data_IF_830754574295
#
_entry.id   IF_830754574295
#
_cell.length_a   1.000
_cell.length_b   1.000
_cell.length_c   1.000
_cell.angle_alpha   90.00
_cell.angle_beta   90.00
_cell.angle_gamma   90.00
#
_symmetry.space_group_name_H-M   'P 1'
#
loop_
_entity.id
_entity.type
_entity.pdbx_description
1 polymer ?
#
# COMPACT_ATOMS: atom_id res chain seq x y z
N UNK A 1 66.44 38.73 -21.78
CA UNK A 1 67.28 38.25 -20.83
C UNK A 1 66.11 37.83 -20.26
N UNK A 2 66.00 36.00 -20.86
CA UNK A 2 65.84 34.87 -19.81
C UNK A 2 66.54 34.65 -19.07
N UNK A 3 65.86 35.05 -18.27
CA UNK A 3 66.91 33.66 -16.58
C UNK A 3 65.44 32.83 -15.71
N UNK A 4 65.84 31.36 -16.76
CA UNK A 4 65.57 30.51 -16.19
C UNK A 4 66.27 29.98 -14.76
N UNK A 5 66.07 30.08 -13.72
CA UNK A 5 66.21 29.98 -12.03
C UNK A 5 65.56 28.40 -12.22
N UNK A 6 66.01 27.48 -12.90
CA UNK A 6 66.21 26.17 -12.44
C UNK A 6 66.58 25.66 -10.77
N UNK A 7 65.64 25.84 -10.37
CA UNK A 7 65.83 25.28 -8.61
C UNK A 7 66.08 24.19 -8.41
N UNK A 8 67.20 23.34 -8.49
CA UNK A 8 67.50 21.37 -8.49
C UNK A 8 67.15 22.00 -7.27
N UNK A 9 65.64 21.21 -6.36
CA UNK A 9 65.80 21.17 -4.86
C UNK A 9 66.96 19.90 -4.59
N UNK A 10 67.62 20.04 -4.15
CA UNK A 10 68.58 18.92 -3.47
C UNK A 10 68.41 18.30 -1.95
N UNK A 11 67.22 18.44 -1.82
CA UNK A 11 66.39 17.90 -0.75
C UNK A 11 66.98 16.28 -0.38
N UNK A 12 67.89 16.49 0.80
CA UNK A 12 68.32 15.03 0.96
C UNK A 12 66.68 14.44 2.06
N UNK A 13 65.88 13.89 1.11
CA UNK A 13 64.69 13.31 1.45
C UNK A 13 65.17 11.80 1.88
N UNK A 14 65.03 11.81 3.13
CA UNK A 14 65.10 10.30 3.44
C UNK A 14 63.89 9.46 3.96
N UNK A 15 63.30 9.04 2.38
CA UNK A 15 62.03 8.66 1.90
C UNK A 15 61.41 7.28 3.13
N UNK A 16 61.14 7.07 4.31
CA UNK A 16 60.76 6.23 4.33
C UNK A 16 59.73 5.37 4.29
N UNK A 17 59.58 4.00 3.51
CA UNK A 17 58.59 3.48 2.83
C UNK A 17 57.43 3.28 3.64
N UNK A 18 56.03 3.60 3.65
CA UNK A 18 55.60 4.05 4.49
C UNK A 18 54.40 2.52 4.51
N UNK A 19 53.93 1.82 5.67
CA UNK A 19 53.49 0.86 5.60
C UNK A 19 51.59 1.11 5.62
N UNK A 20 51.52 1.13 4.29
CA UNK A 20 49.99 1.26 4.06
C UNK A 20 49.14 0.28 5.04
N UNK A 21 47.70 0.68 4.78
CA UNK A 21 46.82 -0.23 4.97
C UNK A 21 45.80 -0.48 4.30
N UNK A 22 45.79 -1.35 3.24
CA UNK A 22 44.03 -1.74 2.70
C UNK A 22 43.32 -1.79 3.85
N UNK A 23 41.97 -1.81 3.64
CA UNK A 23 40.76 -2.08 4.81
C UNK A 23 39.49 -2.75 3.83
N UNK A 24 39.75 -4.17 3.93
CA UNK A 24 38.18 -4.22 3.32
C UNK A 24 37.28 -4.78 4.39
N UNK A 25 36.05 -3.73 4.07
CA UNK A 25 34.56 -4.16 5.29
C UNK A 25 33.88 -4.82 4.42
N UNK A 26 33.25 -6.06 5.43
CA UNK A 26 32.21 -7.11 4.74
C UNK A 26 31.22 -7.19 6.24
N UNK A 27 30.14 -7.10 5.54
CA UNK A 27 28.78 -7.57 6.70
C UNK A 27 27.61 -8.88 5.86
N UNK A 28 27.35 -9.45 6.89
CA UNK A 28 27.06 -10.82 6.91
C UNK A 28 25.61 -10.72 6.05
N UNK A 29 25.13 -9.10 5.59
CA UNK A 29 23.95 -9.09 4.85
C UNK A 29 24.22 -7.33 4.20
N UNK A 30 23.55 -7.03 3.63
CA UNK A 30 23.40 -5.59 3.18
C UNK A 30 22.41 -4.96 3.53
N UNK A 31 21.47 -5.95 4.41
CA UNK A 31 19.99 -5.55 5.02
C UNK A 31 19.71 -5.94 6.20
N UNK A 32 19.30 -4.82 7.00
CA UNK A 32 19.24 -5.32 8.32
C UNK A 32 17.80 -4.56 8.81
N UNK A 33 17.00 -5.12 10.00
CA UNK A 33 15.80 -4.77 10.66
C UNK A 33 16.49 -3.55 11.61
N UNK A 34 15.97 -2.85 12.14
CA UNK A 34 16.14 -1.69 13.19
C UNK A 34 15.98 -3.23 14.57
N UNK A 35 17.02 -2.78 15.54
CA UNK A 35 17.31 -3.84 16.47
C UNK A 35 18.17 -5.25 15.96
N UNK A 36 18.35 -5.22 14.60
CA UNK A 36 19.33 -6.72 14.54
C UNK A 36 20.53 -5.96 15.05
N UNK A 37 21.40 -7.30 14.76
CA UNK A 37 22.96 -7.26 15.42
C UNK A 37 23.61 -7.12 13.91
N UNK A 38 24.00 -6.20 13.34
CA UNK A 38 25.26 -5.85 12.69
C UNK A 38 26.71 -6.27 12.97
N UNK A 39 27.22 -7.26 12.58
CA UNK A 39 28.63 -7.32 12.91
C UNK A 39 29.71 -7.68 11.61
N UNK A 40 30.61 -7.22 11.41
CA UNK A 40 31.77 -6.84 10.81
C UNK A 40 33.21 -7.00 11.57
N UNK A 41 33.72 -7.80 10.86
CA UNK A 41 35.30 -8.31 11.14
C UNK A 41 35.87 -7.67 9.87
N UNK A 42 36.87 -6.73 9.76
CA UNK A 42 37.28 -5.86 8.66
C UNK A 42 38.93 -6.88 8.29
N UNK A 43 39.35 -6.85 7.36
CA UNK A 43 40.30 -7.60 6.52
C UNK A 43 41.40 -6.11 6.62
N UNK A 44 42.47 -6.06 7.77
CA UNK A 44 43.34 -5.49 7.45
C UNK A 44 44.73 -5.96 6.48
N UNK A 45 44.87 -5.52 5.81
CA UNK A 45 46.53 -6.02 4.98
C UNK A 45 47.74 -4.60 5.04
N UNK A 46 49.01 -5.26 5.52
CA UNK A 46 49.78 -3.94 5.58
C UNK A 46 50.85 -4.35 4.46
N UNK A 47 51.30 -2.95 3.95
CA UNK A 47 52.33 -3.04 2.32
C UNK A 47 53.33 -3.85 2.93
N UNK A 48 53.78 -3.32 3.92
CA UNK A 48 55.13 -3.84 4.17
C UNK A 48 55.26 -5.09 4.93
N UNK A 49 54.02 -6.24 4.70
CA UNK A 49 54.06 -7.37 5.93
C UNK A 49 53.76 -7.45 7.28
N UNK A 50 53.85 -6.29 8.04
CA UNK A 50 54.02 -6.32 9.45
C UNK A 50 52.97 -5.73 9.73
N UNK A 51 51.69 -6.06 11.02
CA UNK A 51 50.96 -5.37 11.58
C UNK A 51 51.80 -3.96 12.39
N UNK A 52 50.87 -2.92 12.32
CA UNK A 52 51.05 -2.03 13.07
C UNK A 52 50.45 -2.08 14.58
N UNK A 53 51.33 -1.84 15.25
CA UNK A 53 51.25 -2.11 16.87
C UNK A 53 50.52 -1.15 17.74
N UNK A 54 50.28 0.26 16.93
CA UNK A 54 49.69 1.17 17.65
C UNK A 54 48.24 1.81 17.28
N UNK A 55 47.35 1.24 17.00
CA UNK A 55 46.06 1.37 16.01
C UNK A 55 44.80 2.00 16.90
N UNK A 56 44.37 2.96 16.57
CA UNK A 56 43.15 3.54 16.92
C UNK A 56 41.63 3.35 15.80
N UNK A 57 40.89 2.72 16.56
CA UNK A 57 39.44 2.34 15.46
C UNK A 57 38.56 3.45 15.64
N UNK A 58 37.56 3.46 14.84
CA UNK A 58 36.06 4.78 14.55
C UNK A 58 35.44 3.88 13.41
N UNK A 59 34.17 3.57 13.52
CA UNK A 59 33.47 2.67 12.89
C UNK A 59 32.21 4.33 12.57
N UNK A 60 31.97 4.63 11.82
CA UNK A 60 30.94 5.46 11.62
C UNK A 60 29.51 4.91 10.87
N UNK A 61 28.12 5.01 10.80
CA UNK A 61 27.07 5.09 9.78
C UNK A 61 26.30 6.21 9.63
N UNK A 62 26.23 6.44 8.65
CA UNK A 62 25.95 7.77 8.16
C UNK A 62 26.17 9.11 9.21
N UNK A 63 27.46 8.93 8.81
CA UNK A 63 28.15 9.85 9.57
C UNK A 63 28.26 10.08 11.06
N UNK A 64 27.41 9.15 11.69
CA UNK A 64 27.58 8.88 13.14
C UNK A 64 28.10 7.91 13.87
N UNK A 65 29.49 7.93 14.79
CA UNK A 65 29.76 7.01 15.63
C UNK A 65 29.22 5.86 16.02
N UNK A 66 29.56 4.64 15.71
CA UNK A 66 28.63 3.45 16.24
C UNK A 66 29.62 2.33 16.74
N UNK A 67 30.91 2.87 16.70
CA UNK A 67 32.10 1.59 17.70
C UNK A 67 33.29 2.34 17.58
N UNK A 68 34.66 1.84 18.41
CA UNK A 68 35.69 2.19 18.35
C UNK A 68 36.86 1.11 18.22
N UNK A 69 36.31 -0.36 18.46
CA UNK A 69 37.10 -1.30 18.30
C UNK A 69 37.69 -1.82 16.68
N UNK A 70 38.29 -2.43 16.75
CA UNK A 70 38.42 -3.09 15.49
C UNK A 70 37.35 -4.00 14.78
N UNK A 71 36.59 -5.01 15.47
CA UNK A 71 35.45 -5.90 14.79
C UNK A 71 34.55 -4.64 15.46
N UNK A 72 33.42 -4.85 14.44
CA UNK A 72 32.15 -4.03 14.87
C UNK A 72 31.05 -4.94 15.19
N UNK A 73 30.23 -4.41 16.18
CA UNK A 73 29.11 -5.38 16.87
C UNK A 73 28.28 -4.51 17.29
N UNK A 74 26.91 -3.67 16.28
CA UNK A 74 26.36 -2.75 16.58
C UNK A 74 25.14 -2.88 16.48
N UNK A 75 23.87 -2.55 17.38
CA UNK A 75 22.97 -2.87 17.62
C UNK A 75 22.25 -1.44 16.56
N UNK A 76 21.50 -2.26 15.11
CA UNK A 76 21.10 -1.20 14.67
C UNK A 76 20.27 -0.25 15.16
N UNK A 77 20.23 0.95 15.35
CA UNK A 77 19.07 2.23 15.97
C UNK A 77 18.57 3.23 15.46
N UNK A 78 18.97 2.90 13.96
CA UNK A 78 18.81 4.05 13.00
C UNK A 78 18.24 3.85 11.83
N UNK A 79 17.27 4.07 11.29
CA UNK A 79 16.64 3.97 10.02
C UNK A 79 17.35 4.41 8.92
N UNK A 80 17.55 4.09 7.81
CA UNK A 80 18.56 4.66 6.91
C UNK A 80 18.53 3.59 5.47
N UNK A 81 18.68 4.03 4.43
CA UNK A 81 18.31 3.90 2.99
C UNK A 81 19.80 3.63 2.29
N UNK A 82 20.40 2.70 2.70
CA UNK A 82 21.89 2.65 1.45
C UNK A 82 22.27 3.51 2.12
N UNK A 83 23.21 3.42 3.36
CA UNK A 83 24.37 4.18 3.53
C UNK A 83 25.60 3.78 3.91
N UNK A 84 26.24 4.48 3.93
CA UNK A 84 27.77 3.92 3.67
C UNK A 84 28.41 3.47 5.74
N UNK A 85 28.46 2.27 6.00
CA UNK A 85 29.68 1.81 7.14
C UNK A 85 30.85 1.93 6.47
N UNK A 86 31.53 2.65 7.89
CA UNK A 86 32.92 3.11 7.42
C UNK A 86 33.65 2.66 8.51
N UNK A 87 34.70 2.37 7.85
CA UNK A 87 36.01 1.92 9.68
C UNK A 87 37.19 3.24 9.05
N UNK A 88 37.26 3.65 10.15
CA UNK A 88 38.75 4.66 10.10
C UNK A 88 39.98 3.60 10.85
N UNK A 89 40.51 3.75 10.05
CA UNK A 89 41.92 3.31 11.13
C UNK A 89 43.60 4.28 10.90
N UNK A 90 43.67 5.21 12.53
CA UNK A 90 44.78 5.60 12.37
C UNK A 90 45.69 5.19 13.27
N UNK A 91 46.56 5.02 12.39
CA UNK A 91 48.10 4.43 12.96
C UNK A 91 49.07 6.16 13.98
N UNK A 92 48.36 5.30 15.36
CA UNK A 92 48.98 7.00 16.06
C UNK A 92 50.68 6.92 15.85
N UNK A 93 51.57 6.10 15.64
CA UNK A 93 52.55 6.37 15.37
C UNK A 93 52.98 7.19 13.84
N UNK A 94 52.38 7.29 13.14
CA UNK A 94 52.38 8.49 11.47
C UNK A 94 51.15 9.10 11.99
N UNK A 95 49.84 9.34 12.58
CA UNK A 95 49.35 10.10 12.58
C UNK A 95 48.50 10.27 11.33
N UNK A 96 48.38 8.47 10.27
CA UNK A 96 47.96 8.54 9.33
C UNK A 96 46.36 7.80 9.19
N UNK A 97 45.18 8.45 8.66
CA UNK A 97 44.17 7.83 8.50
C UNK A 97 43.82 6.89 7.70
N UNK A 98 43.58 5.60 7.57
CA UNK A 98 42.89 4.94 6.43
C UNK A 98 41.51 4.66 6.66
N UNK A 99 41.06 4.09 5.44
CA UNK A 99 39.70 4.40 5.63
C UNK A 99 39.00 3.25 4.17
N UNK A 100 38.36 1.84 4.78
CA UNK A 100 37.42 1.14 4.19
C UNK A 100 35.74 1.39 4.60
N UNK A 101 35.50 0.86 3.58
CA UNK A 101 33.76 1.10 4.16
C UNK A 101 32.80 0.26 2.70
N UNK A 102 31.67 -0.02 3.17
CA UNK A 102 30.60 -1.01 2.85
C UNK A 102 29.16 -0.09 3.12
N UNK A 103 28.35 -0.38 1.92
CA UNK A 103 26.95 -0.13 2.31
C UNK A 103 25.90 -1.13 2.93
N UNK A 104 25.32 -0.51 3.83
CA UNK A 104 24.09 -1.02 4.31
C UNK A 104 22.40 -0.67 4.02
N UNK A 105 21.79 -1.27 4.20
CA UNK A 105 20.37 -0.24 4.70
C UNK A 105 20.13 -0.74 6.56
N UNK A 106 19.63 -0.01 6.75
CA UNK A 106 18.35 0.02 8.03
C UNK A 106 17.21 0.46 7.79
N UNK A 107 16.17 -0.53 8.00
CA UNK A 107 14.55 -0.24 7.90
C UNK A 107 13.75 -0.75 9.38
N UNK A 108 13.03 -1.07 9.47
CA UNK A 108 11.83 -0.95 10.30
C UNK A 108 11.97 -2.58 10.35
N UNK A 109 11.84 -3.00 11.43
CA UNK A 109 11.76 -4.26 11.82
C UNK A 109 10.61 -5.07 11.03
N UNK A 110 9.85 -3.95 10.82
CA UNK A 110 8.41 -4.04 10.19
C UNK A 110 8.36 -3.67 8.33
N UNK A 111 9.09 -3.54 8.24
CA UNK A 111 8.96 -2.97 7.12
C UNK A 111 9.38 -3.69 5.88
N UNK A 112 9.87 -5.00 6.39
CA UNK A 112 10.39 -5.91 5.13
C UNK A 112 8.79 -6.53 4.72
N UNK A 113 8.59 -7.38 3.59
CA UNK A 113 7.50 -8.18 2.60
C UNK A 113 7.23 -9.05 3.78
N UNK A 114 5.78 -8.98 3.66
CA UNK A 114 4.91 -9.26 4.68
C UNK A 114 3.24 -8.84 4.98
N UNK A 115 2.72 -9.25 5.59
CA UNK A 115 0.92 -9.24 6.21
C UNK A 115 0.66 -8.37 6.94
N UNK A 116 0.16 -7.55 7.13
CA UNK A 116 -0.31 -6.66 8.22
C UNK A 116 -1.70 -7.22 8.35
N UNK A 117 -2.25 -7.25 9.77
CA UNK A 117 -3.46 -8.39 9.96
C UNK A 117 -4.31 -6.96 10.82
N UNK A 118 -5.49 -6.62 10.25
CA UNK A 118 -6.21 -6.02 11.77
C UNK A 118 -7.18 -6.84 12.11
N UNK A 119 -7.17 -6.59 13.60
CA UNK A 119 -8.22 -8.06 14.28
C UNK A 119 -8.51 -7.41 15.63
N UNK A 120 -9.54 -7.94 16.18
CA UNK A 120 -10.09 -7.24 17.59
C UNK A 120 -9.22 -8.49 19.00
N UNK A 121 -8.69 -7.67 19.54
CA UNK A 121 -8.45 -8.94 20.68
C UNK A 121 -8.97 -8.00 21.90
N UNK A 122 -9.77 -8.44 22.48
CA UNK A 122 -10.71 -8.59 24.06
C UNK A 122 -10.83 -6.83 24.00
N UNK A 123 -11.80 -6.83 22.80
CA UNK A 123 -12.46 -5.24 22.93
C UNK A 123 -11.93 -4.45 21.49
N UNK A 124 -9.93 -4.74 21.60
CA UNK A 124 -9.63 -3.38 21.40
C UNK A 124 -9.10 -3.84 19.75
N UNK A 125 -8.53 -2.67 18.66
CA UNK A 125 -8.49 -3.04 17.68
C UNK A 125 -6.97 -2.93 17.46
N UNK A 126 -6.50 -4.06 17.00
CA UNK A 126 -4.99 -4.38 16.85
C UNK A 126 -4.36 -4.72 15.88
N UNK A 127 -3.11 -4.32 15.36
CA UNK A 127 -2.55 -4.67 14.14
C UNK A 127 -1.40 -5.67 14.54
N UNK A 128 -1.35 -6.71 13.62
CA UNK A 128 -0.18 -8.06 13.86
C UNK A 128 0.47 -7.88 12.68
N UNK A 129 1.65 -8.22 12.33
CA UNK A 129 2.66 -8.77 11.34
C UNK A 129 3.17 -9.98 11.08
N UNK A 130 2.76 -10.36 10.10
CA UNK A 130 3.12 -11.71 9.68
C UNK A 130 3.95 -11.58 8.85
N UNK A 131 5.25 -11.92 8.96
CA UNK A 131 6.49 -12.60 7.59
C UNK A 131 6.26 -13.91 7.67
N UNK A 132 7.15 -14.03 6.60
CA UNK A 132 7.84 -15.76 6.04
C UNK A 132 9.24 -15.28 6.81
N UNK A 133 10.06 -16.38 7.25
CA UNK A 133 11.44 -16.37 7.73
C UNK A 133 12.35 -17.46 7.43
N UNK A 134 13.23 -18.00 6.99
CA UNK A 134 13.65 -19.02 6.65
C UNK A 134 14.79 -19.54 7.94
N UNK A 135 14.36 -20.78 8.17
CA UNK A 135 15.15 -21.46 9.56
C UNK A 135 15.54 -22.34 8.86
N UNK A 136 16.85 -23.06 8.73
CA UNK A 136 17.28 -24.42 8.80
C UNK A 136 16.71 -24.43 7.15
N UNK A 137 16.56 -23.54 6.15
CA UNK A 137 16.08 -23.56 4.81
C UNK A 137 14.38 -23.81 4.71
N UNK A 138 13.84 -23.75 5.48
CA UNK A 138 12.34 -24.15 5.96
C UNK A 138 11.42 -22.84 6.18
N UNK A 139 10.42 -22.55 5.35
CA UNK A 139 9.90 -21.15 5.61
C UNK A 139 8.74 -21.41 6.80
N UNK A 140 9.03 -20.59 7.59
CA UNK A 140 7.72 -20.82 9.23
C UNK A 140 7.53 -19.34 9.03
N UNK A 141 5.86 -19.38 9.24
CA UNK A 141 5.54 -18.02 9.26
C UNK A 141 6.01 -17.20 10.72
N UNK A 142 6.78 -15.92 10.58
CA UNK A 142 6.59 -15.43 12.24
C UNK A 142 5.57 -14.31 12.29
N UNK A 143 4.78 -14.34 13.84
CA UNK A 143 3.94 -12.90 14.10
C UNK A 143 3.78 -12.50 14.62
N UNK A 144 4.64 -11.44 14.49
CA UNK A 144 4.44 -9.95 15.62
C UNK A 144 3.19 -9.32 15.57
N UNK A 145 2.31 -9.59 17.07
CA UNK A 145 1.37 -8.82 17.44
C UNK A 145 1.22 -7.72 18.08
N UNK A 146 0.09 -6.96 17.97
CA UNK A 146 -0.37 -5.83 18.56
C UNK A 146 0.83 -4.61 18.20
N UNK A 147 0.99 -4.82 17.00
CA UNK A 147 2.86 -3.38 16.82
C UNK A 147 2.33 -2.06 17.22
N UNK A 148 1.07 -1.63 16.98
CA UNK A 148 0.86 -0.37 16.88
C UNK A 148 0.86 -0.13 18.06
N UNK A 149 0.46 -0.83 19.42
CA UNK A 149 0.32 -0.33 20.59
C UNK A 149 2.08 -0.26 20.81
N UNK A 150 2.57 -1.35 20.71
CA UNK A 150 3.90 -1.74 21.05
C UNK A 150 5.22 -0.59 20.66
N UNK A 151 4.48 0.10 19.28
CA UNK A 151 5.31 1.28 19.01
C UNK A 151 4.53 2.83 19.52
N UNK A 152 3.47 3.08 19.39
CA UNK A 152 2.66 4.38 20.02
C UNK A 152 2.65 4.39 21.71
N UNK A 153 2.92 3.15 22.25
CA UNK A 153 2.58 3.10 23.97
C UNK A 153 1.05 3.14 24.14
N UNK A 154 0.02 3.52 23.46
CA UNK A 154 -1.03 3.56 23.73
C UNK A 154 -1.95 2.45 22.97
N UNK A 155 -3.36 2.12 23.11
CA UNK A 155 -3.87 1.06 22.29
C UNK A 155 -4.70 1.95 20.97
N UNK A 156 -4.86 1.53 20.27
CA UNK A 156 -5.26 1.80 18.83
C UNK A 156 -6.73 2.30 18.66
N UNK A 157 -7.41 1.46 19.51
CA UNK A 157 -8.94 2.05 19.28
C UNK A 157 -9.80 0.63 19.29
N UNK A 158 -11.14 0.54 19.01
CA UNK A 158 -11.92 -0.46 19.37
C UNK A 158 -12.60 -0.27 18.05
N UNK A 159 -13.53 -1.68 17.81
CA UNK A 159 -14.26 -2.27 16.90
C UNK A 159 -13.36 -1.88 14.94
N UNK A 160 -12.76 -3.07 14.92
CA UNK A 160 -11.60 -2.66 13.40
C UNK A 160 -12.38 -2.78 12.73
N UNK A 161 -12.54 -1.86 11.54
CA UNK A 161 -13.29 -2.26 10.44
C UNK A 161 -12.34 -2.74 8.95
N UNK A 162 -11.69 -2.23 8.41
CA UNK A 162 -10.85 -2.47 7.59
C UNK A 162 -9.48 -1.37 7.37
N UNK A 163 -8.42 -1.96 6.43
CA UNK A 163 -7.28 -1.21 6.50
C UNK A 163 -7.41 -0.58 4.77
N UNK A 164 -6.51 0.48 4.41
CA UNK A 164 -6.32 0.52 3.15
C UNK A 164 -4.60 1.10 2.76
N UNK A 165 -3.92 0.28 2.31
CA UNK A 165 -2.26 1.21 1.98
C UNK A 165 -2.18 2.32 1.11
N UNK A 166 -1.50 3.09 0.89
CA UNK A 166 -1.75 4.45 0.30
C UNK A 166 -0.45 5.18 0.43
N UNK A 167 0.50 5.36 -0.39
CA UNK A 167 1.16 6.14 -1.11
C UNK A 167 1.43 7.41 -1.41
N UNK A 168 2.19 8.39 -0.59
CA UNK A 168 2.59 9.92 -0.89
C UNK A 168 3.62 9.63 -2.17
N UNK A 169 3.36 10.09 -3.01
CA UNK A 169 4.86 10.80 -4.06
C UNK A 169 5.21 12.12 -2.88
N UNK A 170 5.99 11.90 -2.59
CA UNK A 170 7.09 12.83 -3.20
C UNK A 170 7.40 13.34 -3.81
N UNK A 171 7.10 15.18 -4.18
CA UNK A 171 7.80 15.33 -5.45
C UNK A 171 9.47 15.18 -5.60
N UNK A 172 10.33 15.11 -4.68
CA UNK A 172 11.62 15.22 -4.86
C UNK A 172 12.27 14.01 -4.85
N UNK A 173 10.95 13.06 -5.58
CA UNK A 173 11.28 11.63 -6.04
C UNK A 173 12.27 10.86 -5.01
N UNK A 174 12.62 11.47 -3.45
CA UNK A 174 13.48 10.67 -3.05
C UNK A 174 12.92 10.02 -1.82
N UNK A 175 11.47 9.50 -1.48
CA UNK A 175 10.91 8.93 -0.18
C UNK A 175 9.68 8.41 -0.77
N UNK A 176 9.23 7.42 -1.54
CA UNK A 176 8.02 7.03 -1.60
C UNK A 176 7.25 5.75 0.08
N UNK A 177 6.87 6.99 0.53
CA UNK A 177 6.98 6.28 1.89
C UNK A 177 5.62 5.65 1.85
N UNK A 178 5.21 4.30 2.26
CA UNK A 178 4.05 3.81 2.32
C UNK A 178 3.37 4.05 3.81
N UNK A 179 2.18 4.21 3.80
CA UNK A 179 0.98 4.62 4.65
C UNK A 179 0.09 3.72 5.05
N UNK A 180 -0.83 3.72 6.11
CA UNK A 180 -1.75 2.66 5.98
C UNK A 180 -2.71 3.28 6.63
N UNK A 181 -3.95 3.51 6.06
CA UNK A 181 -5.62 4.21 6.88
C UNK A 181 -5.87 2.48 7.55
N UNK A 182 -6.08 3.12 8.54
CA UNK A 182 -6.81 1.67 9.98
C UNK A 182 -7.86 2.10 9.97
N UNK A 183 -9.33 1.84 9.42
CA UNK A 183 -10.96 2.40 10.07
C UNK A 183 -11.25 1.41 11.34
N UNK A 184 -11.87 1.86 12.04
CA UNK A 184 -12.41 1.54 13.22
C UNK A 184 -13.23 2.50 13.73
N UNK A 185 -14.12 2.18 14.53
CA UNK A 185 -15.57 2.69 14.83
C UNK A 185 -15.52 3.42 16.62
N UNK A 186 -14.43 2.90 17.25
CA UNK A 186 -14.07 3.72 18.58
C UNK A 186 -12.93 4.04 18.65
N UNK A 187 -12.77 4.53 19.73
CA UNK A 187 -11.95 5.19 20.51
C UNK A 187 -11.02 6.32 19.43
N UNK A 188 -10.16 6.58 18.21
CA UNK A 188 -9.70 8.15 17.92
C UNK A 188 -10.55 7.61 16.58
N UNK A 189 -11.21 6.59 16.06
CA UNK A 189 -11.92 6.72 14.94
C UNK A 189 -10.67 6.37 14.03
N UNK A 190 -10.73 6.77 12.76
CA UNK A 190 -9.81 6.43 11.50
C UNK A 190 -9.03 6.78 11.18
N UNK A 191 -7.45 6.10 11.62
CA UNK A 191 -6.12 6.91 11.94
C UNK A 191 -5.20 6.30 10.45
N UNK A 192 -4.33 7.52 10.40
CA UNK A 192 -3.48 7.13 9.50
C UNK A 192 -1.95 6.79 10.14
N UNK A 193 -1.31 5.83 9.74
CA UNK A 193 -0.26 5.62 10.40
C UNK A 193 1.01 5.10 9.21
N UNK A 194 2.10 5.75 9.74
CA UNK A 194 3.66 5.16 8.55
C UNK A 194 3.34 3.01 8.45
N UNK A 195 3.69 2.99 7.18
CA UNK A 195 3.53 1.96 6.39
C UNK A 195 4.70 1.53 7.19
N UNK A 196 6.05 2.34 7.27
CA UNK A 196 7.65 1.78 7.36
C UNK A 196 7.84 1.77 9.05
N UNK A 197 6.94 2.64 9.87
CA UNK A 197 7.73 2.52 11.48
C UNK A 197 6.45 2.54 11.79
N UNK A 198 5.20 2.08 11.70
CA UNK A 198 3.66 1.84 12.60
C UNK A 198 3.01 3.15 13.18
N UNK A 199 3.90 4.31 13.18
CA UNK A 199 3.98 5.49 14.43
C UNK A 199 2.45 6.03 13.48
N UNK A 200 1.36 6.39 14.40
CA UNK A 200 0.38 7.32 13.87
C UNK A 200 0.72 8.74 13.80
N UNK A 201 0.46 8.72 12.20
CA UNK A 201 0.75 9.84 11.83
C UNK A 201 -0.86 10.82 11.82
N UNK A 202 -1.81 10.82 11.99
CA UNK A 202 -3.06 11.32 11.50
C UNK A 202 -4.29 10.61 12.16
N UNK A 203 -5.46 11.64 12.69
CA UNK A 203 -6.69 11.07 12.87
C UNK A 203 -7.07 11.45 11.79
N UNK A 204 -8.52 11.19 11.68
CA UNK A 204 -10.07 11.70 10.08
C UNK A 204 -9.93 12.58 10.48
N UNK A 205 -10.61 12.41 12.02
CA UNK A 205 -11.41 13.73 12.71
C UNK A 205 -11.21 15.11 12.61
N UNK A 206 -9.62 14.86 13.28
CA UNK A 206 -9.17 16.16 12.81
C UNK A 206 -8.69 16.40 11.05
N UNK A 207 -8.69 16.07 10.19
CA UNK A 207 -8.41 15.89 8.71
C UNK A 207 -9.69 17.40 8.26
N UNK A 208 -10.50 17.38 8.60
CA UNK A 208 -11.79 18.03 8.21
C UNK A 208 -11.89 19.85 7.73
N UNK A 209 -11.79 20.43 6.93
CA UNK A 209 -12.01 21.86 6.41
C UNK A 209 -12.20 23.07 7.67
N UNK A 210 -13.16 22.73 8.07
CA UNK A 210 -13.84 23.48 9.44
C UNK A 210 -12.82 23.14 10.82
N UNK A 211 -12.65 21.63 10.66
CA UNK A 211 -12.23 21.49 11.88
C UNK A 211 -13.01 20.47 12.69
N UNK A 212 -13.79 20.48 11.98
CA UNK A 212 -15.49 20.39 12.75
C UNK A 212 -15.66 18.61 12.44
N UNK A 213 -15.70 17.45 12.57
CA UNK A 213 -16.03 16.43 11.98
C UNK A 213 -17.39 16.52 11.96
N UNK A 214 -17.83 15.64 11.02
CA UNK A 214 -19.54 16.20 10.53
C UNK A 214 -20.17 14.82 11.87
N UNK A 215 -20.83 15.27 12.41
CA UNK A 215 -21.66 14.74 13.67
C UNK A 215 -22.38 13.67 13.04
N UNK A 216 -22.07 12.45 13.57
CA UNK A 216 -22.75 11.00 13.56
C UNK A 216 -22.14 10.49 12.26
N UNK A 217 -20.84 11.09 11.74
CA UNK A 217 -20.35 10.47 10.90
C UNK A 217 -19.43 9.04 11.39
N UNK A 218 -19.48 7.91 11.27
CA UNK A 218 -18.22 6.74 11.67
C UNK A 218 -17.96 5.95 10.84
N UNK A 219 -16.67 6.68 9.99
CA UNK A 219 -15.91 6.03 9.13
C UNK A 219 -15.66 4.50 9.26
N UNK A 220 -15.70 4.07 8.13
CA UNK A 220 -15.71 2.22 7.82
C UNK A 220 -14.63 2.03 6.93
N UNK A 221 -14.16 3.19 6.08
CA UNK A 221 -12.86 2.86 5.08
C UNK A 221 -12.66 4.29 4.95
N UNK A 222 -11.26 4.41 4.14
CA UNK A 222 -10.65 5.46 3.77
C UNK A 222 -9.79 5.17 2.62
N UNK A 223 -10.66 5.31 1.45
CA UNK A 223 -9.80 4.50 0.03
C UNK A 223 -8.74 6.18 -0.41
N UNK A 224 -7.44 5.91 -0.68
CA UNK A 224 -6.51 6.89 -1.29
C UNK A 224 -6.49 6.53 -2.96
N UNK A 225 -6.62 7.31 -3.54
CA UNK A 225 -6.12 7.38 -5.07
C UNK A 225 -5.67 8.62 -5.62
N UNK A 226 -5.22 8.52 -6.16
CA UNK A 226 -3.45 9.33 -7.02
C UNK A 226 -4.31 10.67 -6.85
N UNK A 227 -5.25 11.38 -6.93
CA UNK A 227 -5.19 12.73 -6.70
C UNK A 227 -6.43 12.97 -5.58
N UNK A 228 -7.01 11.99 -4.93
CA UNK A 228 -8.55 11.93 -4.08
C UNK A 228 -8.54 10.91 -3.05
N UNK A 229 -8.46 11.68 -2.60
CA UNK A 229 -9.34 10.56 -0.73
C UNK A 229 -10.34 10.71 -0.11
N UNK A 230 -11.11 9.48 -0.42
CA UNK A 230 -12.65 9.30 0.36
C UNK A 230 -12.53 8.86 1.66
N UNK A 231 -13.26 9.52 2.24
CA UNK A 231 -13.48 8.48 3.58
C UNK A 231 -15.17 8.00 3.61
N UNK A 232 -15.08 7.01 4.07
CA UNK A 232 -16.57 6.22 3.73
C UNK A 232 -17.27 6.06 4.92
N UNK A 233 -18.75 6.38 5.09
CA UNK A 233 -19.36 6.34 6.25
C UNK A 233 -19.57 5.22 6.38
N UNK A 234 -20.05 4.41 7.51
CA UNK A 234 -21.16 3.08 8.01
C UNK A 234 -22.34 3.59 7.47
N UNK A 235 -22.96 5.11 7.05
CA UNK A 235 -24.25 4.73 6.59
C UNK A 235 -23.96 4.69 5.13
N UNK A 236 -22.97 4.63 4.53
CA UNK A 236 -22.46 4.88 3.10
C UNK A 236 -22.52 6.11 2.52
N UNK A 237 -22.41 7.40 3.57
CA UNK A 237 -21.79 8.57 2.85
C UNK A 237 -20.26 8.61 2.78
N UNK A 238 -19.88 9.60 1.78
CA UNK A 238 -18.77 9.91 1.50
C UNK A 238 -17.95 11.52 1.38
N UNK A 239 -16.79 11.62 2.25
CA UNK A 239 -16.56 12.41 2.56
C UNK A 239 -14.92 12.67 1.28
N UNK A 240 -14.65 14.06 0.53
CA UNK A 240 -13.52 13.92 -0.11
C UNK A 240 -12.56 14.92 0.45
N UNK A 241 -11.47 14.34 -0.17
CA UNK A 241 -10.33 15.43 -0.30
C UNK A 241 -9.29 15.53 -1.34
N UNK A 242 -8.78 16.77 -1.76
CA UNK A 242 -7.95 16.54 -2.91
C UNK A 242 -6.48 16.79 -2.87
N UNK A 243 -6.14 15.76 -3.28
CA UNK A 243 -4.34 15.48 -3.20
C UNK A 243 -3.86 16.52 -4.62
N UNK A 244 -2.40 17.15 -3.96
CA UNK A 244 -2.25 17.59 -4.95
C UNK A 244 -0.43 18.20 -4.89
N UNK A 245 0.40 18.06 -5.32
CA UNK A 245 2.19 18.19 -5.02
C UNK A 245 1.95 20.02 -4.63
N UNK A 246 1.56 20.65 -5.18
CA UNK A 246 1.73 22.32 -4.37
C UNK A 246 0.80 22.44 -3.20
N UNK A 247 0.34 21.30 -2.45
CA UNK A 247 -0.22 21.79 -1.19
C UNK A 247 1.01 21.24 -0.28
N UNK A 248 1.10 21.72 0.79
CA UNK A 248 1.49 20.99 2.04
C UNK A 248 0.89 20.31 2.61
N UNK A 249 1.96 19.31 2.95
CA UNK A 249 1.59 17.47 3.31
C UNK A 249 1.00 16.99 1.49
N UNK A 250 0.85 17.63 0.51
CA UNK A 250 0.62 17.07 -0.92
C UNK A 250 -0.80 16.82 -0.87
N UNK A 251 -1.61 17.43 0.29
CA UNK A 251 -3.37 16.91 0.28
C UNK A 251 -3.89 18.14 1.54
N UNK A 252 -5.10 18.63 0.66
CA UNK A 252 -6.22 19.16 1.05
C UNK A 252 -7.06 18.69 2.31
N UNK A 253 -7.56 19.40 3.50
CA UNK A 253 -8.74 18.76 4.21
C UNK A 253 -10.13 18.44 3.71
N UNK A 254 -10.35 17.75 4.28
CA UNK A 254 -11.48 16.91 3.77
C UNK A 254 -12.85 18.51 3.76
N UNK A 255 -13.58 18.00 3.00
CA UNK A 255 -14.84 18.76 2.67
C UNK A 255 -16.20 18.35 4.08
N UNK A 256 -16.23 19.44 4.57
CA UNK A 256 -17.46 19.58 5.26
C UNK A 256 -18.59 19.13 4.83
N UNK A 257 -18.73 18.63 3.81
CA UNK A 257 -19.97 18.24 2.82
C UNK A 257 -19.83 16.74 2.03
N UNK A 258 -20.92 15.86 2.07
CA UNK A 258 -20.58 14.40 1.82
C UNK A 258 -20.72 14.61 0.43
N UNK A 259 -19.88 13.81 -0.40
CA UNK A 259 -19.76 13.88 -1.83
C UNK A 259 -21.77 13.89 -2.39
N UNK A 260 -21.73 13.96 -3.84
CA UNK A 260 -23.06 14.32 -4.05
C UNK A 260 -23.29 14.15 -5.53
N UNK A 261 -24.14 13.70 -6.00
CA UNK A 261 -24.15 13.38 -7.68
C UNK A 261 -24.99 15.05 -7.64
N UNK A 262 -25.15 15.16 -9.40
CA UNK A 262 -25.30 16.57 -9.85
C UNK A 262 -27.08 16.68 -10.01
N UNK A 263 -27.72 15.85 -9.43
CA UNK A 263 -29.01 15.90 -9.34
C UNK A 263 -29.88 15.77 -8.24
N UNK A 264 -29.64 14.92 -7.32
CA UNK A 264 -30.15 13.81 -6.24
C UNK A 264 -30.02 13.87 -4.80
N UNK A 265 -28.85 14.53 -4.29
CA UNK A 265 -28.79 14.36 -3.10
C UNK A 265 -27.16 13.39 -2.89
N UNK A 266 -27.35 13.13 -1.53
CA UNK A 266 -26.10 12.21 -0.65
C UNK A 266 -25.93 10.81 -1.70
N UNK A 267 -24.99 10.67 -1.82
CA UNK A 267 -24.68 9.36 -2.76
C UNK A 267 -24.80 8.41 -1.23
N UNK A 268 -25.09 7.08 -1.88
CA UNK A 268 -25.18 6.30 -0.56
C UNK A 268 -24.55 4.86 -1.29
N UNK A 269 -23.13 4.08 -0.58
CA UNK A 269 -22.61 3.12 -0.92
C UNK A 269 -22.09 2.28 0.61
N UNK A 270 -21.57 0.81 0.29
CA UNK A 270 -20.93 0.02 0.59
C UNK A 270 -19.61 0.09 0.41
N UNK A 271 -18.84 -0.66 1.31
CA UNK A 271 -17.38 -0.99 1.04
C UNK A 271 -17.59 -2.10 -0.30
N UNK A 272 -18.38 -3.02 -0.08
CA UNK A 272 -17.97 -4.40 -1.29
C UNK A 272 -18.40 -3.98 -2.83
N UNK A 273 -19.70 -2.48 -2.82
CA UNK A 273 -19.96 -2.25 -4.14
C UNK A 273 -19.08 -0.98 -4.54
N UNK A 274 -17.49 -0.79 -4.19
CA UNK A 274 -16.88 0.49 -4.99
C UNK A 274 -15.43 -0.38 -5.50
N UNK A 275 -15.10 -0.11 -6.95
CA UNK A 275 -13.98 -0.63 -7.44
C UNK A 275 -13.09 0.70 -7.77
N UNK A 276 -11.89 0.52 -7.22
CA UNK A 276 -10.78 1.43 -8.02
C UNK A 276 -10.11 0.69 -8.81
N UNK A 277 -9.34 1.26 -9.73
CA UNK A 277 -8.05 0.97 -10.61
C UNK A 277 -7.72 2.25 -10.47
N UNK A 278 -6.07 1.78 -9.87
CA UNK A 278 -5.43 2.77 -10.06
C UNK A 278 -3.90 2.63 -11.21
N UNK A 279 -4.59 1.63 -12.10
CA UNK A 279 -3.77 1.86 -13.47
C UNK A 279 -4.69 2.02 -14.32
N UNK A 280 -5.98 2.63 -14.55
CA UNK A 280 -6.85 2.95 -15.54
C UNK A 280 -6.32 4.25 -15.99
N UNK A 281 -6.00 4.50 -17.03
CA UNK A 281 -5.50 5.69 -17.86
C UNK A 281 -6.39 6.96 -17.96
N UNK A 282 -7.83 6.52 -17.35
CA UNK A 282 -8.65 7.32 -17.38
C UNK A 282 -9.19 7.79 -16.05
N UNK A 283 -8.33 7.29 -14.87
CA UNK A 283 -8.48 7.28 -13.49
C UNK A 283 -9.79 7.38 -13.09
N UNK A 284 -9.77 6.82 -12.13
CA UNK A 284 -10.91 6.53 -10.86
C UNK A 284 -11.30 5.56 -10.71
N UNK A 285 -12.99 5.46 -9.99
CA UNK A 285 -13.75 4.89 -9.71
C UNK A 285 -14.88 4.52 -9.71
N UNK A 286 -15.32 2.85 -10.13
CA UNK A 286 -16.85 2.59 -10.05
C UNK A 286 -17.65 2.60 -9.06
N UNK A 287 -19.00 2.71 -8.66
CA UNK A 287 -19.65 2.57 -7.01
C UNK A 287 -20.56 2.69 -7.25
N UNK A 288 -21.30 1.44 -6.80
CA UNK A 288 -22.95 1.50 -7.22
C UNK A 288 -23.43 2.47 -5.89
N UNK A 289 -24.27 3.34 -6.55
CA UNK A 289 -25.26 4.37 -5.02
C UNK A 289 -26.48 3.41 -5.09
N UNK A 290 -26.59 3.80 -4.12
CA UNK A 290 -28.52 2.18 -3.88
C UNK A 290 -28.97 4.31 -3.53
N UNK A 291 -28.77 4.96 -3.56
CA UNK A 291 -30.10 5.84 -3.33
C UNK A 291 -30.68 6.36 -5.06
N UNK A 292 -29.89 6.09 -5.56
CA UNK A 292 -30.26 6.36 -7.32
C UNK A 292 -30.14 4.91 -8.14
N UNK A 293 -29.91 3.84 -7.42
CA UNK A 293 -29.62 2.42 -8.31
C UNK A 293 -28.78 2.58 -9.54
N UNK A 294 -28.09 3.12 -9.29
CA UNK A 294 -27.04 3.03 -11.20
C UNK A 294 -25.59 3.15 -10.03
N UNK A 295 -24.77 2.86 -11.35
CA UNK A 295 -23.60 2.53 -11.28
C UNK A 295 -23.38 4.02 -11.85
N UNK A 296 -22.02 4.72 -11.25
CA UNK A 296 -21.23 5.76 -10.65
C UNK A 296 -19.65 5.97 -11.07
N UNK A 297 -19.31 6.82 -11.52
CA UNK A 297 -17.51 7.11 -11.70
C UNK A 297 -17.14 8.19 -11.24
N UNK A 298 -16.58 8.04 -9.91
CA UNK A 298 -16.08 9.28 -9.58
C UNK A 298 -14.69 9.68 -9.97
N UNK A 299 -14.38 10.46 -10.71
CA UNK A 299 -13.35 10.81 -11.21
C UNK A 299 -12.28 11.34 -10.45
N UNK A 300 -10.88 10.46 -10.81
CA UNK A 300 -9.81 10.95 -10.41
C UNK A 300 -8.55 11.11 -11.56
N UNK A 301 -8.95 12.19 -11.71
CA UNK A 301 -7.88 12.59 -12.67
C UNK A 301 -7.64 13.77 -13.35
N UNK A 302 -6.36 14.42 -13.51
CA UNK A 302 -5.29 15.56 -13.99
C UNK A 302 -5.66 15.24 -15.68
N UNK A 303 -5.82 16.32 -16.41
CA UNK A 303 -5.53 16.61 -17.82
C UNK A 303 -3.94 16.76 -17.91
N UNK A 304 -3.45 16.51 -19.18
CA UNK A 304 -1.77 17.31 -19.58
C UNK A 304 -1.65 18.86 -19.15
N UNK A 305 -2.91 19.67 -19.74
CA UNK A 305 -2.89 21.05 -19.28
C UNK A 305 -3.21 21.31 -17.78
N UNK A 306 -3.16 20.40 -16.71
CA UNK A 306 -3.02 20.81 -15.18
C UNK A 306 -4.72 20.65 -14.88
N UNK A 307 -5.71 20.50 -15.56
CA UNK A 307 -7.11 20.79 -14.88
C UNK A 307 -7.27 19.62 -14.46
N UNK A 308 -7.78 19.72 -13.38
CA UNK A 308 -7.89 18.61 -12.08
C UNK A 308 -9.85 18.38 -12.11
N UNK A 309 -10.07 16.91 -12.51
CA UNK A 309 -10.92 16.42 -12.19
C UNK A 309 -11.98 15.54 -11.13
N UNK A 310 -10.66 15.49 -10.40
CA UNK A 310 -10.66 14.54 -8.95
C UNK A 310 -12.34 14.92 -8.50
N UNK A 311 -12.55 14.38 -7.97
CA UNK A 311 -14.05 14.23 -7.09
C UNK A 311 -15.22 14.44 -7.89
N UNK A 312 -15.45 14.46 -9.31
CA UNK A 312 -16.51 14.59 -10.25
C UNK A 312 -17.17 13.53 -10.13
N UNK A 313 -18.76 13.22 -9.91
CA UNK A 313 -19.04 12.20 -9.66
C UNK A 313 -20.25 12.33 -11.23
N UNK A 314 -19.43 11.03 -12.19
CA UNK A 314 -20.69 11.63 -13.48
C UNK A 314 -20.98 9.44 -13.49
N UNK A 315 -22.28 10.02 -14.34
CA UNK A 315 -23.05 8.42 -14.53
C UNK A 315 -22.41 8.12 -15.88
N UNK A 316 -22.63 6.74 -15.63
CA UNK A 316 -21.92 5.72 -16.65
C UNK A 316 -22.71 5.41 -18.13
N UNK A 317 -22.25 5.91 -19.29
CA UNK A 317 -23.05 6.08 -20.35
C UNK A 317 -22.51 4.71 -21.28
N UNK A 318 -23.72 4.14 -21.40
CA UNK A 318 -23.66 2.74 -22.02
C UNK A 318 -24.76 3.40 -23.19
N UNK A 319 -24.36 2.69 -24.89
CA UNK A 319 -24.86 2.78 -25.64
C UNK A 319 -26.01 1.73 -25.94
N UNK A 320 -27.48 2.53 -25.90
CA UNK A 320 -28.78 1.01 -25.96
C UNK A 320 -28.10 -0.27 -26.72
N UNK A 321 -27.28 0.05 -27.89
CA UNK A 321 -27.27 -1.21 -28.29
C UNK A 321 -26.54 -2.14 -28.06
N UNK A 322 -25.88 -1.79 -27.24
CA UNK A 322 -24.56 -3.06 -26.33
C UNK A 322 -25.94 -3.79 -25.51
N UNK A 323 -26.44 -3.28 -24.88
CA UNK A 323 -27.25 -3.74 -23.89
C UNK A 323 -28.34 -5.18 -24.62
N UNK A 324 -28.23 -6.67 -24.44
CA UNK A 324 -29.28 -7.54 -24.62
C UNK A 324 -30.80 -7.22 -24.37
N UNK A 325 -32.17 -7.53 -24.77
CA UNK A 325 -32.29 -7.49 -23.78
C UNK A 325 -33.23 -8.10 -22.86
N UNK A 326 -32.22 -8.59 -21.92
CA UNK A 326 -32.39 -9.18 -20.67
C UNK A 326 -31.63 -8.61 -19.72
N UNK A 327 -30.19 -7.61 -19.90
CA UNK A 327 -29.46 -7.00 -19.12
C UNK A 327 -29.61 -6.23 -18.73
N UNK A 328 -29.30 -6.01 -17.49
CA UNK A 328 -29.42 -5.02 -16.35
C UNK A 328 -28.58 -4.02 -16.61
N UNK A 329 -29.13 -2.47 -16.57
CA UNK A 329 -28.56 -1.13 -17.31
C UNK A 329 -27.66 -0.98 -16.16
N UNK A 330 -26.68 -0.02 -16.43
CA UNK A 330 -25.80 0.18 -15.61
C UNK A 330 -26.30 1.45 -15.05
N UNK A 331 -27.32 2.09 -15.58
CA UNK A 331 -27.68 3.91 -15.40
C UNK A 331 -29.04 3.65 -14.71
N UNK A 332 -29.53 1.46 -14.38
CA UNK A 332 -30.59 1.60 -13.94
C UNK A 332 -31.08 0.02 -13.08
N UNK A 333 -30.72 -0.12 -12.21
CA UNK A 333 -30.65 -1.28 -11.50
C UNK A 333 -31.78 -1.64 -10.38
N UNK A 334 -32.71 -0.05 -10.79
CA UNK A 334 -33.93 -0.32 -9.66
C UNK A 334 -34.67 -2.27 -9.14
N UNK A 335 -34.52 -3.08 -10.76
CA UNK A 335 -34.74 -4.07 -10.44
C UNK A 335 -33.64 -5.25 -9.89
N UNK A 336 -32.71 -4.88 -9.79
CA UNK A 336 -31.54 -5.87 -8.77
C UNK A 336 -31.50 -5.43 -7.74
N UNK A 337 -30.72 -5.98 -6.95
CA UNK A 337 -29.98 -6.14 -5.56
C UNK A 337 -28.07 -6.17 -6.42
N UNK A 338 -27.29 -5.36 -5.68
CA UNK A 338 -25.73 -5.26 -6.46
C UNK A 338 -25.20 -6.14 -4.71
N UNK A 339 -24.31 -7.13 -4.96
CA UNK A 339 -23.57 -7.38 -3.85
C UNK A 339 -22.01 -7.13 -3.95
N UNK A 340 -21.59 -6.98 -5.45
CA UNK A 340 -19.84 -7.03 -5.12
C UNK A 340 -19.59 -5.72 -6.50
N UNK A 341 -18.43 -5.05 -6.49
CA UNK A 341 -18.38 -4.39 -7.56
C UNK A 341 -16.82 -4.59 -7.66
N UNK A 342 -15.65 -4.94 -8.37
CA UNK A 342 -14.52 -5.04 -8.72
C UNK A 342 -14.08 -4.98 -9.68
N UNK A 343 -12.61 -3.94 -9.82
CA UNK A 343 -11.91 -4.02 -10.74
C UNK A 343 -11.12 -4.98 -11.62
N UNK A 344 -11.11 -5.55 -12.22
CA UNK A 344 -10.00 -6.70 -13.28
C UNK A 344 -9.30 -6.05 -13.79
N UNK A 345 -7.85 -6.95 -13.73
CA UNK A 345 -6.27 -6.02 -14.32
C UNK A 345 -6.64 -7.04 -15.48
N UNK A 346 -6.70 -7.16 -16.68
CA UNK A 346 -6.42 -8.24 -17.46
C UNK A 346 -5.44 -8.00 -18.38
N UNK A 347 -4.85 -6.95 -18.61
CA UNK A 347 -3.87 -6.10 -19.67
C UNK A 347 -3.60 -4.61 -19.00
N UNK A 348 -2.39 -4.37 -19.26
CA UNK A 348 -1.82 -3.08 -19.13
C UNK A 348 -2.88 -2.00 -20.20
N UNK A 349 -3.80 -1.34 -19.06
CA UNK A 349 -4.77 -0.79 -19.81
C UNK A 349 -6.23 -0.87 -20.13
N UNK A 350 -5.86 -1.98 -20.07
CA UNK A 350 -7.52 -2.82 -20.20
C UNK A 350 -8.29 -3.58 -19.18
N UNK A 351 -8.75 -2.46 -18.40
CA UNK A 351 -9.01 -2.85 -16.97
C UNK A 351 -10.67 -2.66 -17.12
N UNK A 352 -11.01 -3.95 -16.84
CA UNK A 352 -12.75 -4.35 -16.69
C UNK A 352 -13.19 -4.01 -15.06
N UNK A 353 -14.48 -3.76 -14.98
CA UNK A 353 -15.20 -3.72 -13.96
C UNK A 353 -16.16 -5.19 -13.93
N UNK A 354 -16.28 -5.79 -12.94
CA UNK A 354 -17.41 -6.60 -12.99
C UNK A 354 -17.85 -7.07 -11.62
N UNK A 355 -19.21 -6.61 -11.81
CA UNK A 355 -20.26 -7.04 -10.69
C UNK A 355 -21.20 -7.96 -10.55
N UNK A 356 -20.95 -8.50 -8.98
CA UNK A 356 -22.40 -9.35 -9.02
C UNK A 356 -23.59 -8.90 -8.67
N UNK A 357 -24.68 -9.18 -9.56
CA UNK A 357 -26.03 -8.38 -9.02
C UNK A 357 -27.29 -9.96 -8.90
N UNK A 358 -28.54 -9.43 -8.81
CA UNK A 358 -29.37 -10.60 -8.31
C UNK A 358 -30.35 -9.76 -8.59
N UNK A 359 -31.52 -10.80 -9.49
CA UNK A 359 -32.76 -10.18 -9.99
C UNK A 359 -34.03 -10.42 -8.94
N UNK A 360 -34.97 -9.91 -9.74
CA UNK A 360 -36.56 -10.32 -8.40
C UNK A 360 -36.80 -11.63 -8.34
N UNK A 361 -35.99 -12.25 -9.50
CA UNK A 361 -36.71 -14.00 -9.50
C UNK A 361 -35.95 -14.46 -8.78
N UNK A 362 -34.74 -14.11 -8.08
CA UNK A 362 -33.68 -14.56 -7.17
C UNK A 362 -32.41 -15.06 -7.51
N UNK A 363 -32.14 -14.74 -8.86
CA UNK A 363 -30.97 -15.35 -9.65
C UNK A 363 -29.87 -14.17 -9.86
N UNK A 364 -28.84 -15.31 -9.57
CA UNK A 364 -27.60 -14.18 -9.53
C UNK A 364 -26.88 -14.06 -11.28
N UNK A 365 -26.24 -12.52 -11.37
CA UNK A 365 -25.36 -12.28 -12.45
C UNK A 365 -24.23 -12.18 -12.00
N UNK A 366 -23.29 -12.20 -13.20
CA UNK A 366 -21.96 -11.51 -13.27
C UNK A 366 -22.44 -10.31 -14.50
N UNK A 367 -22.17 -9.66 -14.09
CA UNK A 367 -21.80 -8.07 -14.91
C UNK A 367 -20.38 -8.25 -15.14
N UNK A 368 -20.35 -7.35 -16.71
CA UNK A 368 -18.97 -6.94 -16.68
C UNK A 368 -18.81 -5.64 -18.07
N UNK A 369 -18.34 -5.21 -17.83
CA UNK A 369 -18.18 -3.40 -18.57
C UNK A 369 -16.86 -3.10 -18.37
N UNK A 370 -16.63 -2.13 -18.88
CA UNK A 370 -15.14 -0.82 -19.10
C UNK A 370 -16.08 0.36 -18.95
N UNK A 371 -15.01 1.06 -18.27
CA UNK A 371 -14.95 2.57 -18.55
C UNK A 371 -14.10 3.02 -19.63
N UNK A 372 -14.51 3.52 -20.75
CA UNK A 372 -13.98 3.97 -21.74
C UNK A 372 -13.13 5.55 -21.93
N UNK A 373 -13.67 6.55 -21.68
CA UNK A 373 -13.24 7.82 -22.00
C UNK A 373 -14.57 8.68 -21.50
N UNK A 374 -13.57 9.57 -20.69
CA UNK A 374 -14.45 11.49 -20.57
C UNK A 374 -14.62 12.08 -21.96
N UNK A 375 -15.92 12.27 -21.74
CA UNK A 375 -17.00 13.19 -22.51
C UNK A 375 -17.05 14.68 -22.25
N UNK A 376 -17.20 15.80 -23.20
CA UNK A 376 -17.79 17.04 -23.09
C UNK A 376 -15.89 18.54 -22.63
N UNK A 377 -14.61 17.49 -23.45
CA UNK A 377 -13.96 18.22 -23.64
C UNK A 377 -13.07 19.26 -22.66
N UNK A 378 -13.27 20.24 -22.77
CA UNK A 378 -12.84 21.14 -21.22
C UNK A 378 -13.84 20.95 -20.35
N UNK A 379 -14.72 20.52 -19.90
CA UNK A 379 -15.95 20.17 -18.84
C UNK A 379 -16.45 18.74 -19.39
N UNK A 380 -15.63 17.84 -18.63
CA UNK A 380 -16.08 16.18 -18.22
C UNK A 380 -17.28 16.04 -17.63
N UNK A 381 -18.33 16.23 -18.58
CA UNK A 381 -19.87 16.07 -17.58
C UNK A 381 -20.49 14.41 -18.29
N UNK A 382 -19.75 13.63 -18.52
CA UNK A 382 -19.86 12.05 -18.66
C UNK A 382 -18.66 11.27 -18.53
N UNK A 383 -19.09 9.83 -18.82
CA UNK A 383 -18.38 8.92 -18.63
C UNK A 383 -18.65 7.85 -19.69
N UNK A 384 -17.97 7.50 -20.91
CA UNK A 384 -18.49 6.79 -21.68
C UNK A 384 -18.21 5.21 -20.78
N UNK A 385 -19.13 4.13 -21.52
CA UNK A 385 -18.95 2.94 -20.79
C UNK A 385 -19.27 1.73 -21.77
N UNK A 386 -18.56 0.70 -21.60
CA UNK A 386 -18.80 -0.29 -22.58
C UNK A 386 -19.75 -1.31 -21.81
N UNK A 387 -20.67 -2.27 -22.60
CA UNK A 387 -21.05 -3.08 -21.66
C UNK A 387 -20.80 -4.59 -22.20
N UNK A 388 -20.31 -5.18 -21.58
CA UNK A 388 -19.10 -6.72 -22.31
C UNK A 388 -20.54 -8.02 -22.10
N UNK A 389 -21.10 -8.03 -21.16
CA UNK A 389 -21.82 -9.15 -21.08
C UNK A 389 -22.33 -9.20 -19.49
N UNK A 390 -23.27 -10.05 -19.75
CA UNK A 390 -24.00 -10.60 -18.71
C UNK A 390 -24.33 -12.13 -18.48
N UNK A 391 -24.17 -12.56 -17.89
CA UNK A 391 -24.25 -14.20 -17.36
C UNK A 391 -24.62 -14.49 -16.03
N UNK A 392 -25.66 -15.46 -16.09
CA UNK A 392 -26.07 -16.29 -15.07
C UNK A 392 -25.21 -17.32 -14.18
N UNK A 393 -24.79 -16.94 -12.59
CA UNK A 393 -23.94 -17.89 -12.03
C UNK A 393 -24.78 -18.44 -11.57
N UNK A 394 -24.95 -19.88 -11.68
CA UNK A 394 -25.84 -21.09 -11.45
C UNK A 394 -25.18 -21.45 -9.34
N UNK A 395 -26.09 -21.66 -8.75
CA UNK A 395 -25.92 -21.76 -7.39
C UNK A 395 -25.05 -21.08 -6.66
N UNK A 396 -25.37 -20.03 -7.38
CA UNK A 396 -24.81 -18.74 -6.04
C UNK A 396 -25.70 -18.33 -5.36
N UNK A 397 -26.54 -19.01 -5.60
CA UNK A 397 -28.22 -18.47 -4.42
C UNK A 397 -27.59 -19.32 -2.66
N UNK A 398 -26.94 -20.24 -3.46
CA UNK A 398 -26.44 -21.13 -2.02
C UNK A 398 -25.22 -20.50 -1.28
N UNK A 399 -24.47 -19.65 -2.29
CA UNK A 399 -23.66 -18.96 -1.37
C UNK A 399 -23.92 -17.52 -0.83
N UNK A 400 -24.53 -16.99 -1.56
CA UNK A 400 -25.16 -15.74 -0.90
C UNK A 400 -26.28 -15.78 -0.44
N UNK A 401 -26.89 -16.34 0.66
CA UNK A 401 -27.87 -16.48 0.92
C UNK A 401 -28.47 -15.66 2.43
N UNK A 402 -27.56 -14.70 2.45
CA UNK A 402 -28.12 -14.27 3.56
C UNK A 402 -27.61 -14.58 4.89
N UNK A 403 -27.14 -15.73 5.58
CA UNK A 403 -27.48 -16.06 6.51
C UNK A 403 -25.94 -16.12 7.05
N UNK A 404 -24.85 -15.27 6.55
CA UNK A 404 -23.54 -15.11 6.99
C UNK A 404 -23.10 -14.12 6.06
N UNK A 405 -22.16 -12.79 6.46
CA UNK A 405 -21.53 -11.76 5.63
C UNK A 405 -20.48 -12.48 4.82
N UNK A 406 -20.79 -12.90 3.52
CA UNK A 406 -19.89 -12.58 2.63
C UNK A 406 -18.47 -11.55 2.25
N UNK A 407 -17.44 -11.78 2.50
CA UNK A 407 -16.07 -11.61 1.61
C UNK A 407 -16.20 -11.33 -0.04
N UNK A 408 -15.65 -10.87 -0.54
CA UNK A 408 -15.33 -11.49 -1.70
C UNK A 408 -13.60 -11.09 -2.35
N UNK A 409 -13.12 -11.53 -2.95
CA UNK A 409 -11.41 -11.22 -3.61
C UNK A 409 -11.40 -11.47 -4.79
N UNK A 410 -11.51 -9.97 -6.24
CA UNK A 410 -11.24 -10.32 -7.64
C UNK A 410 -10.00 -10.72 -7.61
N UNK A 411 -9.31 -11.62 -8.32
CA UNK A 411 -8.28 -11.50 -8.85
C UNK A 411 -7.83 -10.82 -9.82
N UNK A 412 -6.78 -10.06 -9.39
CA UNK A 412 -6.15 -9.24 -10.37
C UNK A 412 -4.81 -9.51 -11.64
N UNK A 413 -5.26 -10.98 -11.88
CA UNK A 413 -3.98 -11.35 -12.33
C UNK A 413 -3.95 -10.86 -13.60
N UNK A 414 -2.53 -10.15 -14.46
CA UNK A 414 -2.49 -9.61 -16.10
C UNK A 414 -2.83 -10.96 -16.81
N UNK A 415 -1.92 -12.21 -16.62
CA UNK A 415 -1.90 -13.24 -17.86
C UNK A 415 -3.17 -14.21 -17.78
N UNK A 416 -4.38 -14.46 -17.37
CA UNK A 416 -5.10 -14.96 -16.99
C UNK A 416 -6.66 -14.48 -17.00
N UNK A 417 -7.94 -15.21 -16.93
CA UNK A 417 -9.08 -14.74 -16.56
C UNK A 417 -9.52 -14.25 -15.24
N UNK A 418 -10.14 -13.28 -15.46
CA UNK A 418 -10.10 -13.05 -13.88
C UNK A 418 -10.94 -14.02 -13.34
N UNK A 419 -10.74 -14.56 -11.78
CA UNK A 419 -11.27 -15.32 -10.52
C UNK A 419 -11.97 -14.74 -9.55
N UNK A 420 -12.91 -15.13 -9.02
CA UNK A 420 -13.32 -14.68 -7.96
C UNK A 420 -13.57 -15.07 -6.70
N UNK A 421 -12.89 -15.27 -5.58
CA UNK A 421 -13.48 -15.79 -4.77
C UNK A 421 -14.77 -15.01 -3.55
N UNK A 422 -15.18 -16.28 -2.93
CA UNK A 422 -16.21 -15.56 -2.19
C UNK A 422 -16.21 -16.61 -1.23
N UNK A 423 -16.45 -15.90 0.51
CA UNK A 423 -16.90 -17.00 1.25
C UNK A 423 -18.31 -16.85 1.41
N UNK A 424 -18.22 -17.83 2.18
CA UNK A 424 -19.80 -18.14 3.21
C UNK A 424 -19.32 -18.64 4.30
N UNK A 425 -19.71 -18.50 4.98
CA UNK A 425 -19.05 -18.83 7.00
C UNK A 425 -17.95 -19.07 7.16
N UNK A 426 -17.38 -20.34 7.20
CA UNK A 426 -16.33 -21.10 7.04
C UNK A 426 -15.30 -21.70 5.54
N UNK A 427 -16.80 -21.21 4.45
CA UNK A 427 -16.39 -22.20 3.18
C UNK A 427 -15.48 -21.08 2.24
N UNK A 428 -14.94 -21.40 1.61
CA UNK A 428 -14.45 -20.65 0.37
C UNK A 428 -14.46 -21.52 -1.00
N UNK A 429 -15.08 -20.69 -1.69
CA UNK A 429 -15.97 -20.50 -2.99
C UNK A 429 -14.74 -19.96 -4.22
N UNK A 430 -14.85 -20.55 -5.23
CA UNK A 430 -13.83 -20.14 -6.29
C UNK A 430 -14.93 -19.78 -7.59
N UNK A 431 -14.71 -18.20 -8.06
CA UNK A 431 -15.95 -18.73 -9.32
C UNK A 431 -14.73 -18.48 -10.55
N UNK A 432 -14.67 -19.33 -11.19
CA UNK A 432 -14.06 -18.85 -12.55
C UNK A 432 -15.01 -18.47 -13.97
N UNK A 433 -14.45 -16.97 -14.32
CA UNK A 433 -15.88 -15.73 -14.53
C UNK A 433 -15.53 -16.17 -16.15
N UNK A 434 -14.29 -16.56 -17.31
CA UNK A 434 -14.71 -17.20 -18.72
C UNK A 434 -15.45 -18.27 -18.82
N UNK A 435 -14.96 -19.68 -17.71
CA UNK A 435 -16.07 -20.91 -17.67
C UNK A 435 -17.69 -20.83 -16.55
N UNK A 436 -17.82 -19.89 -16.56
CA UNK A 436 -19.18 -19.81 -15.15
C UNK A 436 -19.39 -20.94 -14.82
N UNK A 437 -17.95 -21.00 -13.93
CA UNK A 437 -18.05 -22.15 -12.91
C UNK A 437 -17.90 -21.69 -11.02
N UNK A 438 -18.56 -22.51 -10.56
CA UNK A 438 -18.36 -21.92 -9.17
C UNK A 438 -18.09 -23.44 -8.67
N UNK A 439 -17.16 -23.59 -7.71
CA UNK A 439 -16.34 -24.32 -6.82
C UNK A 439 -15.99 -24.61 -5.49
N UNK A 440 -16.54 -25.21 -4.73
CA UNK A 440 -15.96 -25.20 -3.62
C UNK A 440 -14.69 -25.27 -2.78
N UNK A 441 -13.66 -24.24 -2.53
CA UNK A 441 -12.09 -24.07 -2.85
C UNK A 441 -11.56 -24.92 -1.78
N UNK A 442 -11.85 -24.45 -0.29
CA UNK A 442 -11.60 -24.89 0.73
C UNK A 442 -12.30 -24.91 1.97
N UNK A 443 -12.13 -25.58 2.86
CA UNK A 443 -13.14 -25.55 4.33
C UNK A 443 -12.13 -24.93 5.17
N UNK A 444 -12.51 -24.18 6.46
CA UNK A 444 -12.17 -23.54 7.68
C UNK A 444 -12.53 -24.20 8.87
N UNK A 445 -11.56 -23.74 9.94
CA UNK A 445 -12.25 -24.16 11.29
C UNK A 445 -12.97 -23.45 11.89
N UNK A 446 -12.88 -21.99 11.43
CA UNK A 446 -13.63 -20.51 11.71
C UNK A 446 -14.46 -20.05 10.55
N UNK A 447 -14.98 -18.91 10.57
CA UNK A 447 -15.72 -18.36 9.89
C UNK A 447 -14.70 -16.99 9.25
N UNK A 448 -14.91 -17.60 7.81
CA UNK A 448 -14.08 -16.35 7.17
C UNK A 448 -13.61 -14.91 7.13
N UNK A 449 -13.22 -14.46 7.64
CA UNK A 449 -13.12 -12.77 7.93
C UNK A 449 -13.25 -11.62 6.86
N UNK A 450 -11.87 -11.75 6.37
CA UNK A 450 -11.45 -11.20 4.88
C UNK A 450 -10.81 -12.16 4.02
N UNK A 451 -10.70 -11.84 3.12
CA UNK A 451 -9.86 -12.84 1.93
C UNK A 451 -8.57 -11.49 1.24
N UNK A 452 -7.74 -11.60 1.29
CA UNK A 452 -6.62 -10.80 0.06
C UNK A 452 -5.81 -11.69 -0.45
N UNK A 453 -4.51 -11.44 -1.39
CA UNK A 453 -3.86 -11.54 -2.17
C UNK A 453 -2.94 -10.96 -2.90
N UNK A 454 -1.45 -10.84 -2.60
CA UNK A 454 -0.48 -9.86 -3.23
C UNK A 454 -0.84 -10.06 -4.55
N UNK A 455 -0.68 -8.31 -4.70
CA UNK A 455 -1.56 -8.02 -5.98
C UNK A 455 -0.36 -8.05 -7.04
N UNK A 456 0.91 -8.25 -7.17
CA UNK A 456 1.78 -8.42 -8.39
C UNK A 456 1.99 -10.16 -9.02
N UNK A 457 2.03 -10.88 -8.17
CA UNK A 457 2.23 -12.28 -8.18
C UNK A 457 1.36 -13.52 -7.89
N UNK A 458 -0.16 -12.76 -7.74
CA UNK A 458 -1.06 -14.10 -7.13
C UNK A 458 -0.45 -15.49 -6.50
N UNK A 459 1.03 -15.44 -5.90
CA UNK A 459 1.28 -16.44 -5.42
C UNK A 459 0.66 -16.90 -4.21
N UNK A 460 0.55 -16.27 -3.32
CA UNK A 460 -0.12 -16.49 -1.70
C UNK A 460 -1.86 -15.66 -1.90
N UNK A 461 -2.85 -16.41 -1.82
CA UNK A 461 -4.00 -15.82 -1.00
C UNK A 461 -3.89 -15.79 0.23
N UNK A 462 -4.40 -15.01 1.30
CA UNK A 462 -4.64 -15.47 2.61
C UNK A 462 -6.24 -14.69 2.99
N UNK A 463 -6.48 -16.09 3.38
CA UNK A 463 -7.73 -16.39 4.20
C UNK A 463 -7.54 -15.96 5.80
N UNK A 464 -8.09 -14.90 6.27
CA UNK A 464 -8.33 -14.18 7.67
C UNK A 464 -9.67 -15.02 7.93
N UNK A 465 -9.51 -15.82 9.35
CA UNK A 465 -10.75 -16.20 9.91
C UNK A 465 -11.06 -15.85 11.42
N UNK A 466 -12.06 -15.91 11.64
CA UNK A 466 -12.41 -15.26 13.47
C UNK A 466 -11.85 -16.60 14.13
#
# INVERSE_FOLDING_TARGET
LAITSCYEDKGNYDYREMNDIEISVETESSFYALGDKVISKPELVFTLGKENSDLSYEWTFDGHVIGDTKDLEWIADTIASTKELRLAVLDNNTGVTYFGSTYISVSSAYASNGWVVLSEKEGNSTLSFLREQTEEGILKPVVTRDIYSMINGVPMGTQPVSMYPHWTERWDGEDKTSWLWVAQKGGQGAIDISGSSYKQEGILSQMFLSKSYPEGFVSVGVIDMQFLTMAIGEDGTIYTRVKDSNLLFNSSNFLDRPLTSDKEGKIKVDGSMIAYAPFDEHGGMVLYDKNSAQYLHIADYKNWQGYNYSGKVLPLKVEEYEYGPSDARLDNMKDYSVYFVGASLVDWGDISYMSIIKDKAGKFYMQKFKVEAYGGGSSVTKVGASFISQSEIKGLDAVIDGTSKNCFYLCRNQDKAPYLFISKGETLYFYYTDGNKLYTCAQFDSPIASIDAECFNNKYIIVDTI
#
